data_IF_069717405366
#
_entry.id   IF_069717405366
#
_cell.length_a   1.000
_cell.length_b   1.000
_cell.length_c   1.000
_cell.angle_alpha   90.00
_cell.angle_beta   90.00
_cell.angle_gamma   90.00
#
_symmetry.space_group_name_H-M   'P 1'
#
loop_
_entity.id
_entity.type
_entity.pdbx_description
1 polymer ?
#
# COMPACT_ATOMS: atom_id res chain seq x y z
N UNK A 1 -12.22 3.94 -11.00
CA UNK A 1 -12.05 3.05 -10.58
C UNK A 1 -10.54 3.07 -9.61
N UNK A 2 -10.17 3.16 -8.84
CA UNK A 2 -9.03 2.94 -8.45
C UNK A 2 -7.81 1.57 -8.13
N UNK A 3 -6.98 1.57 -8.70
CA UNK A 3 -5.90 0.44 -8.40
C UNK A 3 -5.05 0.43 -7.46
N UNK A 4 -4.48 -0.33 -6.67
CA UNK A 4 -3.72 -0.09 -6.13
C UNK A 4 -2.23 -1.13 -6.24
N UNK A 5 -1.12 -0.61 -6.41
CA UNK A 5 -0.14 -1.73 -6.98
C UNK A 5 0.86 -1.75 -5.55
N UNK A 6 1.13 -2.83 -5.14
CA UNK A 6 1.93 -2.66 -4.33
C UNK A 6 3.50 -3.68 -4.12
N UNK A 7 4.47 -2.94 -4.26
CA UNK A 7 5.94 -3.78 -4.48
C UNK A 7 6.71 -3.32 -2.65
N UNK A 8 7.54 -4.36 -2.54
CA UNK A 8 8.12 -4.32 -1.29
C UNK A 8 8.65 -3.24 -0.94
N UNK A 9 9.24 -1.97 -1.69
CA UNK A 9 10.05 -0.72 -1.83
C UNK A 9 8.41 0.53 -2.57
N UNK A 10 7.49 -0.04 -3.10
CA UNK A 10 6.39 1.04 -3.70
C UNK A 10 5.16 1.12 -3.59
N UNK A 11 4.75 1.88 -3.45
CA UNK A 11 2.85 1.91 -3.66
C UNK A 11 2.59 2.91 -4.64
N UNK A 12 2.08 2.38 -5.36
CA UNK A 12 1.22 2.93 -6.49
C UNK A 12 -0.21 2.79 -6.57
N UNK A 13 -0.82 4.55 -6.80
CA UNK A 13 -2.52 4.19 -7.18
C UNK A 13 -2.82 4.56 -8.53
N UNK A 14 -3.50 4.18 -9.22
CA UNK A 14 -3.61 4.24 -10.45
C UNK A 14 -5.28 4.36 -10.41
N UNK A 15 -5.34 5.60 -11.49
CA UNK A 15 -7.10 5.99 -11.20
C UNK A 15 -6.87 7.40 -11.68
N UNK A 16 -8.53 7.70 -10.85
CA UNK A 16 -8.59 9.10 -11.61
C UNK A 16 -7.99 10.37 -10.24
N UNK A 17 -7.33 11.06 -10.44
CA UNK A 17 -6.90 11.82 -9.15
C UNK A 17 -7.65 12.34 -8.51
N UNK A 18 -8.72 12.83 -8.07
CA UNK A 18 -9.71 12.62 -7.38
C UNK A 18 -9.74 11.61 -6.36
N UNK A 19 -9.70 10.49 -7.08
CA UNK A 19 -9.96 8.84 -6.54
C UNK A 19 -8.75 8.50 -5.35
N UNK A 20 -7.69 8.90 -6.12
CA UNK A 20 -6.62 9.02 -5.72
C UNK A 20 -6.48 9.77 -3.92
N UNK A 21 -6.53 11.40 -4.26
CA UNK A 21 -6.72 11.95 -3.04
C UNK A 21 -7.64 11.51 -2.15
N UNK A 22 -8.85 10.91 -2.59
CA UNK A 22 -9.62 10.76 -1.51
C UNK A 22 -8.92 9.64 -0.72
N UNK A 23 -8.72 8.52 -1.32
CA UNK A 23 -8.26 7.59 -0.57
C UNK A 23 -6.80 7.97 0.21
N UNK A 24 -6.52 8.72 -0.11
CA UNK A 24 -5.02 9.25 0.68
C UNK A 24 -5.43 9.50 2.12
N UNK A 25 -6.69 10.49 1.91
CA UNK A 25 -7.19 11.20 2.83
C UNK A 25 -7.88 10.33 3.83
N UNK A 26 -8.88 9.32 3.34
CA UNK A 26 -9.42 8.30 4.20
C UNK A 26 -8.09 7.38 5.03
N UNK A 27 -7.18 7.56 4.38
CA UNK A 27 -5.67 6.36 4.80
C UNK A 27 -4.92 7.23 6.11
N UNK A 28 -5.10 8.75 5.67
CA UNK A 28 -4.68 9.65 6.60
C UNK A 28 -5.44 10.01 7.81
N UNK A 29 -6.88 9.98 7.68
CA UNK A 29 -7.90 9.95 9.23
C UNK A 29 -7.36 8.98 9.95
N UNK A 30 -7.40 7.12 9.17
CA UNK A 30 -7.56 6.54 9.84
C UNK A 30 -6.20 5.77 10.83
N UNK A 31 -5.12 6.31 9.78
CA UNK A 31 -3.80 6.19 10.33
C UNK A 31 -2.77 7.47 10.89
N UNK A 32 -3.07 8.54 10.88
CA UNK A 32 -2.95 9.75 11.15
C UNK A 32 -1.86 10.17 10.27
N UNK A 33 -1.95 11.85 10.07
CA UNK A 33 -0.93 12.55 9.41
C UNK A 33 0.38 12.23 9.21
N UNK A 34 1.35 11.88 9.64
CA UNK A 34 2.86 11.11 9.65
C UNK A 34 2.82 9.58 9.66
N UNK A 35 1.85 9.04 9.05
CA UNK A 35 2.14 7.81 9.03
C UNK A 35 2.92 7.56 8.08
N UNK A 36 4.42 6.62 8.14
CA UNK A 36 5.32 6.90 7.34
C UNK A 36 5.72 5.61 6.33
N UNK A 37 5.84 5.89 4.87
CA UNK A 37 5.35 5.01 4.01
C UNK A 37 5.81 3.46 4.03
N UNK A 38 6.54 3.39 5.12
CA UNK A 38 7.16 1.97 5.13
C UNK A 38 5.64 1.40 6.22
N UNK A 39 5.32 1.90 6.66
CA UNK A 39 4.16 1.33 7.80
C UNK A 39 2.87 0.86 7.36
N UNK A 40 2.80 2.07 5.78
CA UNK A 40 1.79 1.31 4.53
C UNK A 40 2.06 0.14 4.00
N UNK A 41 3.81 -0.15 3.80
CA UNK A 41 3.96 -1.51 2.73
C UNK A 41 3.83 -2.74 3.96
N UNK A 42 4.48 -2.85 5.18
CA UNK A 42 4.13 -3.22 5.86
C UNK A 42 3.20 -4.42 6.77
N UNK A 43 2.07 -2.83 6.97
CA UNK A 43 0.95 -3.50 7.42
C UNK A 43 0.24 -4.33 6.47
N UNK A 44 0.32 -4.30 4.91
CA UNK A 44 -0.07 -5.36 3.48
C UNK A 44 0.63 -5.87 2.97
N UNK A 45 1.86 -6.32 3.65
CA UNK A 45 3.00 -7.59 3.52
C UNK A 45 2.51 -9.04 4.67
N UNK A 46 2.39 -8.09 5.84
CA UNK A 46 1.33 -9.58 7.14
C UNK A 46 0.35 -9.77 6.71
N UNK A 47 -0.46 -9.05 5.43
CA UNK A 47 -1.89 -9.73 4.87
C UNK A 47 -1.97 -10.48 3.37
N UNK A 48 -0.50 -10.81 2.90
CA UNK A 48 0.10 -12.02 2.44
C UNK A 48 0.91 -13.17 3.09
N UNK A 49 -0.55 -13.80 3.50
CA UNK A 49 -0.01 -15.25 3.72
C UNK A 49 0.48 -16.05 2.04
N UNK A 50 1.66 -16.27 1.91
CA UNK A 50 1.98 -16.89 0.55
C UNK A 50 2.64 -15.87 -0.94
N UNK A 51 3.32 -15.04 -0.68
CA UNK A 51 3.79 -15.55 -2.04
C UNK A 51 5.56 -14.90 -1.86
N UNK A 52 6.22 -16.20 -2.75
CA UNK A 52 7.60 -16.18 -2.74
C UNK A 52 8.66 -16.15 -1.66
N UNK A 53 8.83 -17.05 -1.18
CA UNK A 53 10.57 -17.68 -1.08
C UNK A 53 10.74 -18.42 -2.59
N UNK A 54 11.77 -18.18 -2.94
CA UNK A 54 13.09 -18.77 -3.97
C UNK A 54 13.42 -19.53 -2.96
N UNK A 55 13.26 -20.63 -3.28
CA UNK A 55 14.40 -22.11 -2.88
C UNK A 55 15.79 -21.92 -3.59
N UNK A 56 16.26 -21.84 -2.29
CA UNK A 56 17.81 -22.00 -2.52
C UNK A 56 18.36 -23.03 -2.69
N UNK A 57 18.74 -23.58 -3.96
CA UNK A 57 19.62 -24.59 -4.10
C UNK A 57 21.15 -24.31 -4.86
#
# INVERSE_FOLDING_TARGET
>A
MLKKYITPQRLQFVGKAWEIRHALRQEQKLRGARTPLVSLLEAQQTMRPDADLPARK
#
